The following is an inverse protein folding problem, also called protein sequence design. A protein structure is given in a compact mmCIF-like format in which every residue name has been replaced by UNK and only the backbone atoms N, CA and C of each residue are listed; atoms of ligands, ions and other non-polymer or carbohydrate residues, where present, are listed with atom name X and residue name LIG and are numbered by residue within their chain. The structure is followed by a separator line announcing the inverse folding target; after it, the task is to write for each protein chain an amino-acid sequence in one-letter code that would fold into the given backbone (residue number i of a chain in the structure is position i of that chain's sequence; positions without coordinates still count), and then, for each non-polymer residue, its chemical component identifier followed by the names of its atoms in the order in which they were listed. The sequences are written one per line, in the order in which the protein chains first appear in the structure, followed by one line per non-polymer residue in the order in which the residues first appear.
data_IF_201406978402
#
_entry.id   IF_201406978402
#
_cell.length_a   1.000
_cell.length_b   1.000
_cell.length_c   1.000
_cell.angle_alpha   90.00
_cell.angle_beta   90.00
_cell.angle_gamma   90.00
#
_symmetry.space_group_name_H-M   'P 1'
#
loop_
_entity.id
_entity.type
_entity.pdbx_description
1 polymer ?
#
# COMPACT_ATOMS: atom_id res chain seq x y z
N UNK A 1 -6.60 -8.40 9.76
CA UNK A 1 -5.35 -7.60 9.21
C UNK A 1 -5.31 -6.61 8.65
N UNK A 2 -5.51 -7.02 7.52
CA UNK A 2 -5.33 -5.97 6.06
C UNK A 2 -6.20 -4.62 6.85
N UNK A 3 -7.07 -4.62 7.22
CA UNK A 3 -8.32 -3.17 8.09
C UNK A 3 -6.98 -2.58 8.87
N UNK A 4 -6.60 -3.50 9.87
CA UNK A 4 -5.72 -2.17 10.76
C UNK A 4 -4.56 -2.03 10.23
N UNK A 5 -3.76 -3.11 9.27
CA UNK A 5 -2.72 -2.49 8.51
C UNK A 5 -3.11 -1.01 7.79
N UNK A 6 -4.33 -0.86 7.40
CA UNK A 6 -4.94 0.23 6.40
C UNK A 6 -5.12 1.29 7.07
N UNK A 7 -5.29 0.55 8.39
CA UNK A 7 -5.61 2.03 9.65
C UNK A 7 -4.77 2.73 9.90
N UNK A 8 -3.47 1.59 9.81
CA UNK A 8 -2.14 2.40 10.59
C UNK A 8 -1.12 2.97 9.88
N UNK A 9 -1.39 2.64 8.18
CA UNK A 9 -0.58 3.62 6.92
C UNK A 9 -1.82 4.86 6.50
N UNK A 10 -2.70 5.35 7.49
CA UNK A 10 -3.82 6.37 7.73
C UNK A 10 -5.09 6.19 6.49
N UNK A 11 -5.13 5.16 6.21
CA UNK A 11 -5.81 5.03 5.09
C UNK A 11 -7.43 5.15 5.49
N UNK A 12 -8.36 5.40 4.83
CA UNK A 12 -9.85 5.93 5.49
C UNK A 12 -10.41 3.98 4.29
N UNK A 13 -10.44 2.89 4.43
CA UNK A 13 -11.00 2.05 4.43
C UNK A 13 -12.66 2.05 4.68
N UNK A 14 -12.99 2.75 5.24
CA UNK A 14 -14.84 3.09 5.55
C UNK A 14 -15.57 3.43 4.20
N UNK A 15 -14.44 4.89 3.72
CA UNK A 15 -14.73 5.65 2.87
C UNK A 15 -14.55 4.80 1.22
N UNK A 16 -13.70 4.37 1.34
CA UNK A 16 -13.14 3.41 -0.22
C UNK A 16 -12.88 2.20 0.42
N UNK A 17 -14.08 1.25 0.48
CA UNK A 17 -13.24 -0.04 0.05
C UNK A 17 -12.22 -0.77 -0.51
N UNK A 18 -11.42 -1.57 -0.34
CA UNK A 18 -10.14 -1.78 -1.41
C UNK A 18 -10.42 -2.05 -2.69
N UNK A 19 -11.79 -3.46 -2.72
CA UNK A 19 -12.56 -3.72 -3.85
C UNK A 19 -13.05 -2.47 -5.32
N UNK A 20 -13.32 -1.35 -4.33
CA UNK A 20 -13.58 -0.63 -5.19
C UNK A 20 -13.00 0.53 -5.33
N UNK A 21 -11.31 0.70 -5.02
CA UNK A 21 -10.24 1.47 -5.42
C UNK A 21 -10.26 1.35 -6.49
N UNK A 22 -10.18 2.74 -7.47
CA UNK A 22 -10.10 2.77 -8.79
C UNK A 22 -8.53 2.54 -9.25
N UNK A 23 -8.04 1.91 -10.11
CA UNK A 23 -6.60 1.55 -10.30
C UNK A 23 -6.23 3.14 -10.93
N UNK A 24 -6.92 4.32 -11.33
CA UNK A 24 -6.74 5.54 -11.65
C UNK A 24 -6.81 6.13 -10.69
N UNK A 25 -7.33 6.29 -9.54
CA UNK A 25 -7.27 6.80 -8.78
C UNK A 25 -5.64 6.64 -7.39
N UNK A 26 -5.29 5.48 -7.87
CA UNK A 26 -3.87 5.45 -7.65
C UNK A 26 -2.73 6.00 -8.31
N UNK A 27 -3.21 5.92 -9.69
CA UNK A 27 -2.50 6.43 -10.46
C UNK A 27 -2.44 8.11 -10.49
N UNK A 28 -3.58 8.83 -10.03
CA UNK A 28 -3.43 10.04 -9.91
C UNK A 28 -2.70 10.64 -8.50
N UNK A 29 -3.14 9.52 -7.46
CA UNK A 29 -2.74 9.55 -6.74
C UNK A 29 -0.68 9.98 -6.23
N UNK A 30 -0.09 9.15 -7.19
CA UNK A 30 1.39 8.77 -7.56
C UNK A 30 1.69 10.12 -8.61
N UNK A 31 0.93 10.38 -9.27
CA UNK A 31 1.72 11.88 -9.90
C UNK A 31 1.62 12.53 -9.04
N UNK A 32 0.32 13.05 -8.08
CA UNK A 32 0.19 14.02 -7.39
C UNK A 32 1.91 14.14 -6.41
N UNK A 33 1.88 12.81 -6.04
CA UNK A 33 3.31 12.46 -4.71
C UNK A 33 4.72 12.73 -5.43
N UNK A 34 4.55 12.77 -7.04
CA UNK A 34 5.56 12.96 -7.78
C UNK A 34 5.89 14.62 -7.87
N UNK A 35 5.33 15.51 -8.11
CA UNK A 35 4.49 16.84 -8.22
C UNK A 35 5.45 17.05 -6.67
N UNK A 36 4.82 17.09 -5.60
CA UNK A 36 5.05 17.16 -4.35
C UNK A 36 6.79 17.13 -4.65
N UNK A 37 7.18 15.99 -4.62
CA UNK A 37 8.70 15.56 -4.55
C UNK A 37 9.72 16.62 -5.47
N UNK A 38 9.02 16.98 -6.38
CA UNK A 38 9.86 17.60 -6.87
C UNK A 38 9.55 18.89 -7.06
N UNK A 39 8.72 19.71 -6.11
CA UNK A 39 8.28 20.80 -5.30
C UNK A 39 9.24 20.94 -4.18
N UNK A 40 9.25 19.27 -3.10
CA UNK A 40 9.94 19.58 -2.10
C UNK A 40 11.53 19.65 -2.47
N UNK A 41 11.78 19.05 -3.34
CA UNK A 41 13.60 18.89 -3.53
C UNK A 41 13.69 20.32 -4.28
N UNK A 42 12.65 21.26 -4.98
CA UNK A 42 13.19 22.54 -5.92
C UNK A 42 12.63 23.60 -4.80
N UNK A 43 11.56 24.30 -5.45
CA UNK A 43 11.49 25.60 -5.39
C UNK A 43 10.72 25.54 -3.10
N UNK A 44 9.72 24.56 -3.11
CA UNK A 44 9.45 24.61 -1.65
C UNK A 44 8.65 25.41 -1.39
N UNK A 45 7.42 25.81 -2.36
CA UNK A 45 6.24 27.06 -2.55
C UNK A 45 5.28 26.22 -2.12
N UNK A 46 4.84 27.11 -0.52
CA UNK A 46 4.19 26.61 0.20
C UNK A 46 2.93 26.26 -0.48
N UNK A 47 2.07 27.40 -1.63
CA UNK A 47 0.94 26.94 -2.11
C UNK A 47 1.12 25.83 -2.90
N UNK A 48 1.55 25.75 -3.53
CA UNK A 48 1.77 24.48 -4.44
C UNK A 48 1.69 23.25 -3.97
N UNK A 49 2.76 23.23 -2.69
CA UNK A 49 2.28 21.97 -1.83
C UNK A 49 1.15 21.72 -1.31
N UNK A 50 0.86 23.01 -0.76
CA UNK A 50 -0.65 22.87 -0.06
C UNK A 50 -1.72 22.37 -1.13
N UNK A 51 -1.83 22.79 -2.66
CA UNK A 51 -2.80 22.58 -3.67
C UNK A 51 -2.55 20.50 -4.04
N UNK A 52 -1.07 20.59 -4.15
CA UNK A 52 -0.95 18.62 -4.40
C UNK A 52 -1.45 18.13 -3.69
N UNK A 53 -0.67 18.17 -2.42
CA UNK A 53 -1.11 17.63 -0.94
C UNK A 53 -2.91 17.96 -0.81
N UNK A 54 -3.54 18.03 -1.13
CA UNK A 54 -5.24 18.36 -1.31
C UNK A 54 -5.25 17.21 -2.12
N UNK A 55 -4.62 17.69 -3.65
CA UNK A 55 -5.01 16.63 -4.70
C UNK A 55 -4.87 15.26 -4.50
N UNK A 56 -3.70 14.63 -3.71
CA UNK A 56 -3.22 13.76 -3.29
C UNK A 56 -4.74 12.91 -2.40
N UNK A 57 -4.86 13.70 -1.22
CA UNK A 57 -5.96 13.07 -0.55
C UNK A 57 -7.65 13.20 -1.03
N UNK A 58 -8.04 14.14 -2.42
CA UNK A 58 -9.26 13.72 -3.05
C UNK A 58 -8.71 12.67 -3.65
N UNK A 59 -8.03 11.90 -4.16
CA UNK A 59 -7.66 10.88 -4.73
C UNK A 59 -7.82 9.44 -4.02
N UNK A 60 -6.88 9.68 -2.56
CA UNK A 60 -6.62 9.09 -1.98
C UNK A 60 -7.22 9.15 -0.54
N UNK A 61 -8.02 8.55 0.04
CA UNK A 61 -8.68 8.83 1.03
C UNK A 61 -8.33 8.83 2.31
N UNK A 62 -8.27 9.49 3.27
CA UNK A 62 -7.40 9.20 4.64
C UNK A 62 -8.92 9.70 5.93
N UNK A 63 -8.26 9.44 6.98
CA UNK A 63 -8.96 9.61 7.85
C UNK A 63 -7.87 10.28 8.51
N UNK A 64 -8.48 11.64 8.85
CA UNK A 64 -7.57 12.86 9.60
C UNK A 64 -8.49 13.50 10.93
N UNK A 65 -9.30 12.11 11.43
CA UNK A 65 -10.21 12.43 12.88
C UNK A 65 -10.60 14.53 12.91
N UNK A 66 -10.60 14.73 13.68
CA UNK A 66 -11.05 16.14 14.31
C UNK A 66 -9.61 16.88 13.46
N UNK A 67 -8.41 16.76 13.06
CA UNK A 67 -7.48 17.50 13.28
C UNK A 67 -7.34 18.47 11.68
N UNK A 68 -6.94 20.08 11.89
CA UNK A 68 -6.89 20.84 11.16
C UNK A 68 -6.00 20.46 9.54
N UNK A 69 -6.58 20.50 8.24
CA UNK A 69 -5.86 20.40 7.09
C UNK A 69 -4.52 20.42 7.18
N UNK A 70 -4.21 21.80 7.36
CA UNK A 70 -2.79 22.31 7.29
C UNK A 70 -2.05 21.66 7.97
N UNK A 71 -2.12 20.88 8.87
CA UNK A 71 -1.20 19.88 9.81
C UNK A 71 -1.03 18.62 8.91
N UNK A 72 -1.22 18.53 7.55
CA UNK A 72 -1.40 17.33 6.55
C UNK A 72 -0.28 17.70 5.55
N UNK A 73 -0.30 19.14 5.16
CA UNK A 73 0.60 19.31 3.86
C UNK A 73 2.02 18.58 3.84
N UNK A 74 2.28 18.05 2.99
CA UNK A 74 3.31 17.10 2.61
C UNK A 74 4.48 17.85 1.74
N UNK A 75 5.17 18.69 3.10
CA UNK A 75 5.83 19.65 2.96
C UNK A 75 7.74 18.98 2.51
N UNK A 76 7.81 17.97 3.13
CA UNK A 76 8.79 17.51 3.20
C UNK A 76 9.30 16.31 2.41
N UNK A 77 10.38 15.33 2.34
CA UNK A 77 10.71 14.62 1.44
C UNK A 77 9.77 13.43 2.22
N UNK A 78 10.75 13.24 4.18
CA UNK A 78 10.07 11.59 3.95
C UNK A 78 8.89 11.87 4.41
N UNK A 79 8.00 13.20 4.29
CA UNK A 79 6.69 13.07 4.37
C UNK A 79 5.75 12.34 3.24
N UNK A 80 6.39 12.51 1.92
CA UNK A 80 6.22 12.37 1.07
C UNK A 80 6.63 10.77 0.78
N UNK A 81 7.57 10.51 1.19
CA UNK A 81 8.06 9.16 1.17
C UNK A 81 7.42 8.01 1.80
N UNK A 82 6.60 8.36 2.97
CA UNK A 82 5.79 7.48 3.95
C UNK A 82 5.15 7.58 2.60
N UNK A 83 3.87 8.64 2.09
CA UNK A 83 2.92 8.70 1.26
C UNK A 83 2.93 7.79 -0.01
N UNK A 84 4.07 7.55 -0.60
CA UNK A 84 4.62 6.80 -1.52
C UNK A 84 4.24 5.11 -1.29
N UNK A 85 4.95 4.89 0.01
CA UNK A 85 4.94 3.25 0.47
C UNK A 85 3.96 2.56 1.31
N UNK A 86 3.18 3.94 1.59
CA UNK A 86 1.49 3.70 1.54
C UNK A 86 1.08 3.38 0.24
N UNK A 87 1.08 3.80 -0.68
CA UNK A 87 0.33 4.01 -2.24
C UNK A 87 0.63 2.14 -2.85
N UNK A 88 2.11 2.19 -2.52
CA UNK A 88 2.55 0.88 -3.17
C UNK A 88 2.02 -0.31 -2.28
N UNK A 89 1.75 0.09 -0.96
CA UNK A 89 1.01 -1.36 -0.17
C UNK A 89 0.21 -1.63 -0.49
N UNK A 90 -1.33 -0.28 -0.65
CA UNK A 90 -2.35 -0.15 -1.60
C UNK A 90 -2.30 -0.66 -2.46
N UNK A 91 -1.54 -1.23 -3.48
CA UNK A 91 -1.47 -1.22 -4.95
C UNK A 91 -1.32 -2.89 -4.77
N UNK A 92 -0.43 -3.59 -3.76
CA UNK A 92 -0.22 -4.93 -3.38
C UNK A 92 -1.21 -5.56 -2.69
N UNK A 93 -2.14 -5.10 -1.98
CA UNK A 93 -3.12 -5.21 -1.04
C UNK A 93 -4.38 -5.43 -2.75
N UNK A 94 -4.76 -4.25 -3.71
CA UNK A 94 -5.97 -4.75 -4.67
C UNK A 94 -5.17 -5.87 -5.10
N UNK A 95 -3.99 -5.64 -5.48
CA UNK A 95 -3.90 -7.34 -6.89
C UNK A 95 -4.09 -8.27 -5.19
N UNK A 96 -3.45 -8.33 -4.58
CA UNK A 96 -4.34 -9.56 -3.29
C UNK A 96 -5.36 -9.51 -3.29
N UNK A 97 -6.25 -8.83 -2.83
CA UNK A 97 -8.02 -8.78 -3.30
C UNK A 97 -8.31 -9.67 -4.31
N UNK A 98 -8.17 -8.93 -5.34
CA UNK A 98 -8.67 -9.07 -6.47
C UNK A 98 -8.10 -10.97 -6.97
N UNK A 99 -6.48 -11.59 -6.40
CA UNK A 99 -6.68 -13.09 -6.59
C UNK A 99 -7.54 -13.91 -5.96
N UNK A 100 -7.87 -13.25 -4.43
CA UNK A 100 -9.20 -13.88 -3.38
C UNK A 100 -10.11 -13.91 -3.65
N UNK A 101 -10.41 -12.46 -4.46
CA UNK A 101 -12.49 -12.69 -5.20
C UNK A 101 -12.42 -13.30 -6.44
N UNK A 102 -10.78 -14.21 -6.89
CA UNK A 102 -11.63 -15.17 -7.97
C UNK A 102 -12.14 -16.64 -7.59
N UNK A 103 -12.63 -16.80 -6.40
CA UNK A 103 -13.06 -18.01 -5.76
C UNK A 103 -12.13 -19.26 -5.35
N UNK A 104 -12.66 -20.58 -5.17
CA UNK A 104 -11.71 -21.46 -5.15
C UNK A 104 -11.80 -21.70 -6.89
N UNK A 105 -10.44 -22.58 -6.61
CA UNK A 105 -9.89 -23.05 -7.77
C UNK A 105 -11.01 -24.36 -8.42
N UNK A 106 -11.07 -25.16 -7.59
CA UNK A 106 -12.58 -26.11 -7.06
C UNK A 106 -13.18 -26.33 -6.51
N UNK A 107 -14.43 -27.12 -6.18
CA UNK A 107 -15.52 -26.40 -5.43
C UNK A 107 -15.05 -27.44 -4.30
N UNK A 108 -14.17 -28.88 -4.71
CA UNK A 108 -13.58 -30.07 -4.06
C UNK A 108 -12.43 -29.59 -2.86
N UNK A 109 -11.88 -28.35 -3.39
CA UNK A 109 -10.71 -27.88 -2.83
C UNK A 109 -11.00 -27.03 -2.01
N UNK A 110 -10.32 -26.95 -0.12
CA UNK A 110 -10.12 -26.37 0.79
C UNK A 110 -9.46 -24.94 0.57
N UNK A 111 -10.00 -23.87 1.29
CA UNK A 111 -9.47 -22.85 0.93
C UNK A 111 -8.16 -22.28 0.83
N UNK A 112 -7.66 -23.30 1.78
CA UNK A 112 -5.93 -22.52 2.35
C UNK A 112 -5.08 -23.38 0.76
N UNK A 113 -5.35 -24.65 0.22
CA UNK A 113 -4.85 -25.11 -1.06
C UNK A 113 -5.10 -24.23 -2.17
N UNK A 114 -6.46 -24.11 -2.21
CA UNK A 114 -6.72 -23.10 -3.31
C UNK A 114 -6.12 -21.81 -3.27
N UNK A 115 -6.33 -21.22 -2.18
CA UNK A 115 -5.17 -19.94 -1.96
C UNK A 115 -3.54 -20.17 -2.42
N UNK A 116 -2.78 -21.35 -1.99
CA UNK A 116 -1.71 -21.46 -2.20
C UNK A 116 -1.45 -21.90 -3.79
N UNK A 117 -2.00 -22.41 -4.43
CA UNK A 117 -2.00 -22.62 -5.67
C UNK A 117 -2.51 -20.83 -6.34
N UNK A 118 -3.39 -20.56 -5.98
CA UNK A 118 -3.42 -18.53 -6.82
C UNK A 118 -2.19 -18.21 -6.93
N UNK A 119 -1.18 -18.31 -5.54
CA UNK A 119 0.01 -17.45 -5.64
C UNK A 119 1.10 -18.11 -6.36
N UNK A 120 0.82 -18.92 -7.45
CA UNK A 120 1.72 -19.56 -8.73
C UNK A 120 3.20 -20.34 -8.11
N UNK A 121 3.42 -20.33 -6.71
CA UNK A 121 4.85 -20.56 -6.15
C UNK A 121 4.73 -21.74 -5.34
N UNK A 122 6.18 -22.45 -5.62
CA UNK A 122 5.96 -23.80 -5.19
C UNK A 122 7.05 -22.93 -3.61
N UNK A 123 6.35 -22.90 -2.06
CA UNK A 123 7.07 -23.28 -0.95
C UNK A 123 6.93 -24.43 -0.25
N UNK A 124 8.46 -24.66 -0.35
CA UNK A 124 9.01 -25.81 0.69
C UNK A 124 9.62 -25.97 1.67
N UNK A 125 9.76 -26.68 3.04
CA UNK A 125 9.88 -26.56 4.20
C UNK A 125 11.39 -26.91 4.31
N UNK A 126 12.60 -25.87 4.58
CA UNK A 126 14.14 -26.00 4.83
C UNK A 126 14.79 -26.86 5.77
N UNK A 127 15.28 -28.03 5.08
CA UNK A 127 15.71 -28.65 6.46
C UNK A 127 16.70 -28.29 7.65
N UNK A 128 16.22 -27.56 8.62
CA UNK A 128 17.25 -27.19 9.84
C UNK A 128 18.50 -27.77 10.03
N UNK A 129 18.79 -29.05 9.57
CA UNK A 129 20.25 -30.11 9.13
C UNK A 129 20.86 -29.98 7.51
N UNK A 130 20.11 -28.54 6.96
CA UNK A 130 20.41 -28.59 5.62
C UNK A 130 22.01 -27.22 5.46
N UNK A 131 22.97 -26.95 4.99
CA UNK A 131 24.27 -26.99 5.07
C UNK A 131 23.24 -25.04 5.28
N UNK A 132 22.17 -25.11 3.79
CA UNK A 132 21.58 -23.76 3.70
C UNK A 132 21.03 -23.40 4.65
N UNK A 133 20.52 -24.15 5.76
CA UNK A 133 20.03 -23.63 6.42
C UNK A 133 20.32 -22.86 8.19
N UNK A 134 21.84 -23.47 7.91
CA UNK A 134 22.94 -23.06 8.94
C UNK A 134 23.29 -21.71 8.76
N UNK A 135 23.51 -21.68 7.16
CA UNK A 135 24.35 -20.58 6.44
C UNK A 135 23.26 -19.31 6.45
N UNK A 136 21.62 -19.28 6.23
CA UNK A 136 20.75 -18.03 7.06
C UNK A 136 21.05 -18.07 7.81
N UNK A 137 21.15 -18.88 9.56
CA UNK A 137 21.71 -18.62 10.26
C UNK A 137 22.23 -17.86 11.14
N UNK A 138 23.87 -18.08 10.50
CA UNK A 138 25.04 -17.07 10.59
C UNK A 138 24.62 -15.77 10.16
N UNK A 139 23.85 -15.64 8.90
CA UNK A 139 23.52 -14.35 7.94
C UNK A 139 22.90 -13.60 9.14
N UNK A 140 21.45 -13.69 9.49
CA UNK A 140 20.62 -13.45 10.67
C UNK A 140 20.88 -13.02 12.09
#
# INVERSE_FOLDING_TARGET
MMNNQMKEIGYDAKKMPLGKLAKNSILRGYEALKGLMDEVKGKKRHEVLARLSSDFYSEIPHDFGFQKMQNFVLDTEQKVKQKLEMLQSLEDIQVFTKLLDEGKISNDMNELDSNYLKLGINITPLDKNSDTYQLLVEYV
#
